data_IF_260659893141
#
_entry.id   IF_260659893141
#
_cell.length_a   1.000
_cell.length_b   1.000
_cell.length_c   1.000
_cell.angle_alpha   90.00
_cell.angle_beta   90.00
_cell.angle_gamma   90.00
#
_symmetry.space_group_name_H-M   'P 1'
#
loop_
_entity.id
_entity.type
_entity.pdbx_description
1 polymer ?
#
# COMPACT_ATOMS: atom_id res chain seq x y z
N UNK A 1 37.08 11.16 -3.88
CA UNK A 1 35.95 10.67 -5.20
C UNK A 1 34.49 10.54 -4.41
N UNK A 2 33.87 11.50 -4.52
CA UNK A 2 32.45 11.74 -4.16
C UNK A 2 31.63 11.60 -5.65
N UNK A 3 30.81 10.40 -5.95
CA UNK A 3 30.16 10.13 -7.10
C UNK A 3 29.16 11.26 -6.59
N UNK A 4 28.76 12.24 -7.53
CA UNK A 4 27.85 12.93 -7.35
C UNK A 4 26.68 12.00 -8.12
N UNK A 5 25.60 11.57 -7.70
CA UNK A 5 24.15 11.16 -8.42
C UNK A 5 24.08 12.30 -8.80
N UNK A 6 23.84 12.72 -9.95
CA UNK A 6 22.50 13.81 -10.89
C UNK A 6 21.48 13.42 -10.25
N UNK A 7 20.46 13.95 -8.99
CA UNK A 7 19.30 13.60 -8.70
C UNK A 7 18.48 13.69 -9.82
N UNK A 8 18.55 12.99 -11.02
CA UNK A 8 17.37 13.19 -11.67
C UNK A 8 16.09 13.27 -10.34
N UNK A 9 15.04 13.85 -10.94
CA UNK A 9 13.73 13.85 -10.01
C UNK A 9 13.34 12.61 -9.42
N UNK A 10 13.63 12.09 -8.28
CA UNK A 10 12.98 10.92 -7.86
C UNK A 10 11.37 10.98 -7.61
N UNK A 11 10.77 10.03 -8.77
CA UNK A 11 9.50 10.04 -9.16
C UNK A 11 8.91 8.42 -8.55
N UNK A 12 9.41 7.59 -8.56
CA UNK A 12 9.13 6.66 -8.24
C UNK A 12 9.64 5.58 -6.88
N UNK A 13 8.60 4.83 -6.32
CA UNK A 13 8.66 3.93 -5.30
C UNK A 13 8.19 2.42 -5.15
N UNK A 14 8.47 1.56 -4.34
CA UNK A 14 8.44 0.11 -4.29
C UNK A 14 7.69 0.09 -3.04
N UNK A 15 6.87 -0.35 -2.67
CA UNK A 15 6.35 -0.67 -1.30
C UNK A 15 6.17 -2.44 -0.91
N UNK A 16 7.21 -2.80 -0.72
CA UNK A 16 6.90 -4.30 0.14
C UNK A 16 5.71 -4.87 0.56
N UNK A 17 4.99 -5.38 0.77
CA UNK A 17 3.65 -6.01 1.41
C UNK A 17 3.51 -7.32 1.19
N UNK A 18 4.52 -8.64 0.83
CA UNK A 18 4.31 -9.73 -0.03
C UNK A 18 5.14 -10.83 2.03
N UNK A 19 5.17 -9.58 2.57
CA UNK A 19 5.49 -10.38 3.80
C UNK A 19 4.54 -11.41 5.19
N UNK A 20 4.46 -12.47 5.66
CA UNK A 20 4.11 -13.40 6.21
C UNK A 20 3.00 -12.91 7.55
N UNK A 21 3.76 -11.73 8.57
CA UNK A 21 3.02 -10.72 9.59
C UNK A 21 3.54 -12.09 10.74
N UNK A 22 4.61 -13.23 10.41
CA UNK A 22 4.50 -14.21 11.36
C UNK A 22 4.75 -13.33 13.42
N UNK A 23 5.45 -12.08 13.39
CA UNK A 23 5.51 -11.74 14.43
C UNK A 23 4.19 -11.24 15.28
N UNK A 24 3.28 -10.64 14.59
CA UNK A 24 2.12 -10.30 14.55
C UNK A 24 0.59 -11.51 14.94
N UNK A 25 1.23 -12.54 14.89
CA UNK A 25 0.28 -13.24 15.48
C UNK A 25 -0.30 -13.67 16.30
N UNK A 26 -1.53 -14.01 17.01
CA UNK A 26 -2.72 -14.08 16.11
C UNK A 26 -3.49 -12.91 15.47
N UNK A 27 -3.15 -11.80 15.60
CA UNK A 27 -3.76 -10.88 14.75
C UNK A 27 -3.84 -10.45 13.00
N UNK A 28 -2.56 -11.31 12.43
CA UNK A 28 -2.57 -11.15 11.50
C UNK A 28 -2.64 -12.30 10.36
N UNK A 29 -3.38 -13.81 11.19
CA UNK A 29 -3.70 -14.78 10.76
C UNK A 29 -4.67 -14.81 9.66
N UNK A 30 -5.86 -13.86 9.90
CA UNK A 30 -6.58 -13.45 8.58
C UNK A 30 -6.57 -12.43 8.03
N UNK A 31 -6.42 -11.19 9.13
CA UNK A 31 -5.84 -9.93 8.11
C UNK A 31 -4.63 -9.50 7.81
N UNK A 32 -3.99 -9.71 6.79
CA UNK A 32 -2.58 -9.10 6.37
C UNK A 32 -2.37 -7.83 7.13
N UNK A 33 -0.88 -7.55 7.72
CA UNK A 33 -0.76 -6.51 8.60
C UNK A 33 -0.59 -5.19 8.45
N UNK A 34 -0.59 -5.33 6.67
CA UNK A 34 -0.27 -4.18 6.40
C UNK A 34 -2.26 -3.65 6.14
N UNK A 35 -3.02 -4.36 6.34
CA UNK A 35 -4.40 -3.92 6.48
C UNK A 35 -4.92 -3.32 8.28
N UNK A 36 -3.95 -3.59 8.59
CA UNK A 36 -4.35 -3.54 10.08
C UNK A 36 -4.34 -1.64 10.77
N UNK A 37 -5.56 -1.55 11.09
CA UNK A 37 -5.52 -0.03 11.31
C UNK A 37 -4.61 0.72 12.33
N UNK A 38 -4.52 1.71 11.77
CA UNK A 38 -3.81 2.89 12.59
C UNK A 38 -4.55 4.17 12.65
N UNK A 39 -5.30 4.40 13.97
CA UNK A 39 -6.66 5.41 13.88
C UNK A 39 -7.82 4.57 12.73
N UNK A 40 -8.11 5.42 12.12
CA UNK A 40 -9.01 4.97 11.06
C UNK A 40 -8.07 4.64 9.59
N UNK A 41 -7.47 4.76 9.38
CA UNK A 41 -6.65 4.51 8.18
C UNK A 41 -6.03 2.28 8.15
N UNK A 42 -5.70 1.45 7.31
CA UNK A 42 -5.07 0.89 7.26
C UNK A 42 -3.61 1.18 7.19
N UNK A 43 -2.86 0.93 7.39
CA UNK A 43 -1.31 0.86 7.80
C UNK A 43 -0.61 1.60 6.28
N UNK A 44 -1.33 0.67 5.02
CA UNK A 44 -0.90 0.69 4.05
C UNK A 44 -1.74 2.26 3.08
N UNK A 45 -2.49 2.66 3.63
CA UNK A 45 -3.28 3.68 3.36
C UNK A 45 -2.08 4.85 3.89
N UNK A 46 -1.50 5.46 4.73
CA UNK A 46 -0.57 5.80 5.35
C UNK A 46 1.15 6.41 4.59
N UNK A 47 1.12 4.52 3.85
CA UNK A 47 2.39 4.60 3.73
C UNK A 47 2.68 5.52 2.12
N UNK A 48 1.56 5.09 1.41
CA UNK A 48 1.36 5.88 0.15
C UNK A 48 0.71 6.89 0.26
N UNK A 49 0.17 7.60 0.90
CA UNK A 49 0.12 9.31 1.30
C UNK A 49 0.97 10.08 1.37
N UNK A 50 2.19 9.18 2.30
CA UNK A 50 3.22 9.57 2.51
C UNK A 50 4.61 9.70 1.33
N UNK A 51 4.44 8.46 0.55
CA UNK A 51 5.05 8.53 -0.68
C UNK A 51 4.48 9.59 -1.79
N UNK A 52 3.13 9.72 -1.80
CA UNK A 52 2.41 11.15 -2.85
C UNK A 52 2.91 12.20 -2.17
N UNK A 53 2.75 12.33 -1.27
CA UNK A 53 3.10 14.04 -0.11
C UNK A 53 4.60 14.33 -0.48
N UNK A 54 5.57 13.25 -0.51
CA UNK A 54 6.69 13.23 -0.77
C UNK A 54 7.03 13.70 -2.58
N UNK A 55 6.35 13.89 -3.17
CA UNK A 55 6.06 13.85 -4.72
C UNK A 55 6.30 12.78 -5.39
N UNK A 56 6.29 11.53 -4.99
CA UNK A 56 6.46 10.14 -5.82
C UNK A 56 4.80 10.15 -6.57
N UNK A 57 5.36 9.71 -7.45
CA UNK A 57 3.95 9.93 -8.57
C UNK A 57 3.62 8.33 -9.08
N UNK A 58 4.80 7.98 -9.34
CA UNK A 58 4.63 6.37 -9.57
C UNK A 58 4.65 5.34 -8.42
N UNK A 59 3.96 4.48 -7.58
CA UNK A 59 3.76 3.84 -6.83
C UNK A 59 3.82 2.56 -7.20
N UNK A 60 4.96 1.71 -6.72
CA UNK A 60 4.64 0.19 -6.75
C UNK A 60 3.93 -0.73 -5.53
N UNK A 61 3.51 -1.32 -5.57
CA UNK A 61 3.32 -1.95 -3.93
C UNK A 61 3.21 -3.59 -4.69
N UNK A 62 4.21 -4.48 -3.63
CA UNK A 62 4.77 -5.58 -4.26
C UNK A 62 4.03 -6.66 -3.11
N UNK A 63 2.81 -7.65 -3.46
CA UNK A 63 1.99 -8.17 -2.26
C UNK A 63 2.34 -9.66 -2.95
N UNK A 64 1.57 -10.50 -1.94
CA UNK A 64 1.97 -11.94 -1.86
C UNK A 64 0.45 -12.16 -2.56
N UNK A 65 0.08 -13.43 -3.20
CA UNK A 65 -0.97 -13.98 -3.41
C UNK A 65 -2.05 -14.77 -2.24
N UNK A 66 -3.05 -14.24 -1.98
CA UNK A 66 -3.68 -14.28 -1.37
C UNK A 66 -3.96 -13.48 0.09
N UNK A 67 -3.38 -12.10 -0.66
CA UNK A 67 -3.49 -10.58 -0.17
C UNK A 67 -4.26 -9.63 -1.18
N UNK A 68 -5.58 -10.53 -1.69
CA UNK A 68 -6.44 -9.45 -2.45
C UNK A 68 -7.47 -8.02 -1.92
N UNK A 69 -7.43 -8.45 -0.32
CA UNK A 69 -7.95 -7.03 0.13
C UNK A 69 -7.12 -5.81 0.13
N UNK A 70 -5.99 -6.27 -0.26
CA UNK A 70 -4.93 -5.04 -0.49
C UNK A 70 -5.44 -4.78 -1.86
N UNK A 71 -5.63 -4.95 -2.62
CA UNK A 71 -6.13 -4.58 -3.85
C UNK A 71 -7.41 -4.30 -4.06
N UNK A 72 -8.51 -5.16 -3.45
CA UNK A 72 -9.75 -4.84 -3.46
C UNK A 72 -9.60 -2.90 -2.48
N UNK A 73 -9.02 -2.75 -1.63
CA UNK A 73 -8.73 -1.97 -0.99
C UNK A 73 -8.43 -0.10 -1.89
N UNK A 74 -7.59 -0.61 -2.27
CA UNK A 74 -6.89 0.61 -3.76
C UNK A 74 -7.62 0.48 -4.89
N UNK A 75 -8.39 -0.19 -5.44
CA UNK A 75 -9.57 -0.64 -6.09
C UNK A 75 -11.04 0.18 -6.04
N UNK A 76 -10.77 0.43 -4.52
CA UNK A 76 -12.19 0.73 -3.86
C UNK A 76 -13.72 0.08 -4.04
N UNK A 77 -12.87 -1.57 -4.43
CA UNK A 77 -14.20 -3.04 -4.20
C UNK A 77 -13.89 -3.06 -2.93
N UNK A 78 -13.40 -3.05 -1.76
CA UNK A 78 -13.18 -3.21 -0.17
C UNK A 78 -14.51 -2.98 -0.19
N UNK A 79 -15.61 -3.48 1.23
CA UNK A 79 -16.38 -3.47 1.75
C UNK A 79 -16.51 -2.34 2.51
N UNK A 80 -16.29 -0.76 1.89
CA UNK A 80 -16.40 0.46 2.77
C UNK A 80 -17.91 -0.05 3.66
N UNK A 81 -17.95 0.78 4.89
CA UNK A 81 -19.29 1.44 5.38
C UNK A 81 -20.22 2.21 4.40
N UNK A 82 -21.68 1.77 4.24
CA UNK A 82 -22.26 2.97 3.82
C UNK A 82 -21.84 4.16 4.23
N UNK A 83 -21.68 4.57 5.07
CA UNK A 83 -21.13 5.85 5.71
C UNK A 83 -19.58 6.30 5.03
N UNK A 84 -19.55 6.27 4.21
CA UNK A 84 -17.90 6.90 3.97
C UNK A 84 -17.15 7.66 4.82
N UNK A 85 -16.25 7.74 5.05
CA UNK A 85 -15.70 8.71 6.43
C UNK A 85 -14.54 9.40 5.70
N UNK A 86 -13.76 10.47 6.16
CA UNK A 86 -12.38 11.24 5.34
C UNK A 86 -11.71 10.63 5.68
N UNK A 87 -11.47 9.25 5.59
CA UNK A 87 -10.56 8.49 5.11
C UNK A 87 -10.20 8.08 3.98
N UNK A 88 -11.31 7.72 3.48
CA UNK A 88 -12.19 6.72 2.51
C UNK A 88 -11.69 8.58 1.26
N UNK A 89 -12.39 9.45 1.04
CA UNK A 89 -11.82 10.75 0.73
C UNK A 89 -10.67 11.18 0.29
N UNK A 90 -9.88 10.84 1.54
CA UNK A 90 -8.50 11.52 1.68
C UNK A 90 -7.64 10.32 0.48
N UNK A 91 -7.91 8.97 0.53
CA UNK A 91 -7.82 7.65 -0.37
C UNK A 91 -7.90 7.78 -1.80
N UNK A 92 -8.81 8.36 -1.79
CA UNK A 92 -9.33 8.94 -3.52
C UNK A 92 -8.60 10.28 -3.84
N UNK A 93 -8.31 10.91 -3.22
CA UNK A 93 -7.52 12.27 -3.52
C UNK A 93 -6.09 11.78 -4.00
N UNK A 94 -5.48 10.74 -2.85
CA UNK A 94 -4.01 10.07 -3.19
C UNK A 94 -4.05 9.51 -4.62
N UNK A 95 -5.12 8.32 -4.82
CA UNK A 95 -5.15 7.64 -6.17
C UNK A 95 -5.29 8.59 -6.93
N UNK A 96 -6.00 9.66 -7.04
CA UNK A 96 -5.98 11.00 -8.26
C UNK A 96 -4.53 11.67 -8.55
N UNK A 97 -3.66 11.69 -7.80
CA UNK A 97 -2.28 12.54 -7.72
C UNK A 97 -0.79 11.57 -8.17
N UNK A 98 -1.08 9.98 -8.10
CA UNK A 98 -0.36 9.28 -8.60
C UNK A 98 -0.89 7.85 -9.05
N UNK A 99 0.05 7.15 -10.09
CA UNK A 99 -0.11 5.62 -10.53
C UNK A 99 0.20 4.73 -9.58
N UNK A 100 -0.70 4.27 -8.91
CA UNK A 100 -0.38 3.16 -8.50
C UNK A 100 -0.75 1.80 -9.00
N UNK A 101 0.60 0.53 -9.05
CA UNK A 101 0.62 -0.39 -9.50
C UNK A 101 0.77 -1.47 -8.86
N UNK A 102 -0.10 -2.91 -8.32
CA UNK A 102 -0.21 -3.35 -7.27
C UNK A 102 0.45 -4.72 -8.15
N UNK A 103 1.35 -5.49 -7.89
CA UNK A 103 1.83 -6.55 -8.33
C UNK A 103 2.28 -7.79 -7.87
N UNK A 104 1.44 -8.69 -8.04
CA UNK A 104 0.80 -10.38 -7.05
C UNK A 104 1.95 -11.47 -7.59
N UNK A 105 2.75 -11.55 -6.56
CA UNK A 105 3.79 -12.64 -6.61
C UNK A 105 2.88 -13.87 -6.16
N UNK A 106 2.89 -14.69 -7.23
CA UNK A 106 2.51 -16.00 -7.52
C UNK A 106 3.94 -16.98 -5.80
N UNK A 107 3.21 -17.41 -5.33
CA UNK A 107 4.29 -18.77 -4.63
C UNK A 107 4.04 -20.01 -5.27
N UNK A 108 4.67 -21.11 -5.92
CA UNK A 108 5.13 -22.18 -6.05
C UNK A 108 4.86 -22.95 -4.18
N UNK A 109 4.11 -23.86 -4.06
CA UNK A 109 3.51 -24.18 -2.36
C UNK A 109 5.09 -25.39 -2.73
N UNK A 110 5.93 -24.65 -1.42
CA UNK A 110 6.70 -25.69 -0.05
C UNK A 110 6.52 -26.72 0.46
#
# INVERSE_FOLDING_TARGET
MKESFETGLIDKAVIPAAGLGSRMLPLTKGVPKEMLPVGRKPMIQLVVEEAVASGLRQICTVIREGKEIIRDYFTLKYPFPDKRDESIDELEKTLARCELTLIGLTQEPF
#
